data_IF_243237452548
#
_entry.id   IF_243237452548
#
_cell.length_a   1.000
_cell.length_b   1.000
_cell.length_c   1.000
_cell.angle_alpha   90.00
_cell.angle_beta   90.00
_cell.angle_gamma   90.00
#
_symmetry.space_group_name_H-M   'P 1'
#
loop_
_entity.id
_entity.type
_entity.pdbx_description
1 polymer ?
#
# COMPACT_ATOMS: atom_id res chain seq x y z
N UNK A 1 12.10 29.39 -47.06
CA UNK A 1 10.40 27.96 -46.72
C UNK A 1 11.35 26.69 -47.66
N UNK A 2 11.23 25.59 -46.93
CA UNK A 2 10.71 25.33 -45.38
C UNK A 2 10.95 23.38 -45.96
N UNK A 3 11.65 22.68 -44.79
CA UNK A 3 11.43 22.34 -43.26
C UNK A 3 12.85 21.84 -42.71
N UNK A 4 13.86 22.50 -41.77
CA UNK A 4 14.61 22.03 -41.37
C UNK A 4 13.95 22.07 -39.84
N UNK A 5 12.92 21.00 -39.56
CA UNK A 5 12.30 20.63 -38.74
C UNK A 5 12.76 20.59 -37.55
N UNK A 6 12.97 20.97 -36.81
CA UNK A 6 14.32 20.69 -35.42
C UNK A 6 13.66 19.52 -34.84
N UNK A 7 14.83 18.68 -34.15
CA UNK A 7 14.60 17.50 -33.49
C UNK A 7 14.52 18.47 -31.75
N UNK A 8 13.55 18.79 -31.50
CA UNK A 8 13.51 19.19 -29.94
C UNK A 8 13.24 18.25 -29.48
N UNK A 9 15.08 17.44 -29.13
CA UNK A 9 15.34 16.67 -27.62
C UNK A 9 14.34 17.34 -26.24
N UNK A 10 13.20 16.89 -25.80
CA UNK A 10 13.04 17.03 -24.62
C UNK A 10 14.20 15.97 -24.27
N UNK A 11 15.21 17.08 -23.95
CA UNK A 11 16.67 16.73 -22.56
C UNK A 11 15.81 17.23 -21.44
N UNK A 12 15.89 16.30 -20.93
CA UNK A 12 15.55 15.87 -19.31
C UNK A 12 16.39 17.17 -18.66
N UNK A 13 16.19 18.49 -18.33
CA UNK A 13 17.04 19.40 -17.93
C UNK A 13 17.25 18.87 -16.64
N UNK A 14 18.02 18.40 -16.21
CA UNK A 14 18.52 17.62 -14.71
C UNK A 14 18.70 19.33 -14.18
N UNK A 15 19.35 20.52 -14.86
CA UNK A 15 19.51 21.84 -14.28
C UNK A 15 18.16 22.32 -13.46
N UNK A 16 17.11 22.39 -14.46
CA UNK A 16 15.37 22.72 -14.12
C UNK A 16 15.02 22.02 -13.04
N UNK A 17 15.05 20.56 -12.36
CA UNK A 17 15.09 19.67 -11.52
C UNK A 17 15.65 20.27 -10.62
N UNK A 18 17.05 20.78 -10.80
CA UNK A 18 17.97 21.12 -9.74
C UNK A 18 17.82 22.46 -9.42
N UNK A 19 17.13 23.28 -9.89
CA UNK A 19 16.55 24.40 -9.66
C UNK A 19 15.25 24.64 -9.02
N UNK A 20 14.69 23.76 -8.84
CA UNK A 20 13.23 23.70 -8.50
C UNK A 20 13.34 23.02 -6.79
N UNK A 21 14.58 22.82 -6.97
CA UNK A 21 14.80 22.49 -5.37
C UNK A 21 15.16 23.84 -4.22
N UNK A 22 13.96 23.97 -3.02
CA UNK A 22 14.30 25.40 -2.57
C UNK A 22 15.82 25.63 -2.50
N UNK A 23 15.93 26.68 -2.31
CA UNK A 23 17.45 27.10 -1.91
C UNK A 23 17.52 27.30 -0.21
N UNK A 24 18.59 27.31 0.25
CA UNK A 24 19.16 27.06 2.07
C UNK A 24 17.90 28.20 2.42
N UNK A 25 17.47 29.52 2.14
CA UNK A 25 16.86 31.04 2.42
C UNK A 25 15.68 30.49 2.44
N UNK A 26 15.12 29.53 1.15
CA UNK A 26 13.91 29.42 1.15
C UNK A 26 13.39 28.29 1.86
N UNK A 27 14.41 27.08 2.30
CA UNK A 27 13.93 26.08 3.64
C UNK A 27 13.89 26.84 4.87
N UNK A 28 15.11 27.80 4.93
CA UNK A 28 14.51 28.47 6.11
C UNK A 28 13.49 29.08 6.45
N UNK A 29 12.67 30.13 5.17
CA UNK A 29 11.82 30.70 5.25
C UNK A 29 10.50 29.32 5.65
N UNK A 30 10.51 28.42 4.82
CA UNK A 30 9.64 27.18 4.62
C UNK A 30 9.50 26.86 6.03
N UNK A 31 10.51 26.70 6.82
CA UNK A 31 10.72 25.85 8.09
C UNK A 31 10.35 27.20 9.19
N UNK A 32 10.35 28.87 8.85
CA UNK A 32 10.20 29.84 9.73
C UNK A 32 8.08 29.63 9.57
N UNK A 33 7.78 29.79 8.55
CA UNK A 33 6.42 29.57 7.92
C UNK A 33 5.21 28.35 8.57
N UNK A 34 6.16 27.28 8.42
CA UNK A 34 5.34 26.10 9.24
C UNK A 34 5.67 26.49 10.97
N UNK A 35 6.83 26.99 11.63
CA UNK A 35 6.53 27.25 12.76
C UNK A 35 5.82 27.89 13.06
N UNK A 36 5.57 29.24 12.64
CA UNK A 36 4.33 29.83 13.00
C UNK A 36 2.85 30.20 12.58
N UNK A 37 2.89 28.28 11.82
CA UNK A 37 1.00 28.03 11.32
C UNK A 37 1.31 27.07 12.70
N UNK A 38 2.24 26.49 13.41
CA UNK A 38 2.11 25.27 14.20
C UNK A 38 2.00 26.58 15.70
N UNK A 39 2.09 27.55 15.67
CA UNK A 39 1.72 27.91 17.14
C UNK A 39 0.87 28.63 16.82
N UNK A 40 -0.02 29.32 15.75
CA UNK A 40 -1.36 29.05 15.26
C UNK A 40 -1.82 28.17 15.86
N UNK A 41 -1.76 27.20 15.38
CA UNK A 41 -2.75 25.82 15.74
C UNK A 41 -3.10 25.78 17.02
N UNK A 42 -1.35 25.78 17.40
CA UNK A 42 -1.43 25.55 19.05
C UNK A 42 -2.58 26.60 20.03
N UNK A 43 -2.44 27.70 19.69
CA UNK A 43 -3.33 29.14 20.06
C UNK A 43 -4.55 28.66 19.51
N UNK A 44 -4.78 28.24 18.64
CA UNK A 44 -6.52 28.34 17.95
C UNK A 44 -6.74 26.51 19.01
N UNK A 45 -6.13 25.64 19.03
CA UNK A 45 -6.93 24.13 19.44
C UNK A 45 -7.09 25.00 21.44
N UNK A 46 -6.06 25.69 21.80
CA UNK A 46 -6.43 26.42 23.51
C UNK A 46 -7.44 27.21 23.27
N UNK A 47 -7.68 27.88 22.55
CA UNK A 47 -9.12 28.53 22.76
C UNK A 47 -10.26 28.02 22.46
N UNK A 48 -9.97 26.73 21.60
CA UNK A 48 -11.28 25.71 21.50
C UNK A 48 -11.79 24.74 22.37
N UNK A 49 -10.30 24.84 23.32
CA UNK A 49 -10.97 23.90 24.71
C UNK A 49 -11.21 25.38 25.70
N UNK A 50 -10.56 26.14 25.78
CA UNK A 50 -11.57 27.04 26.70
C UNK A 50 -13.08 26.98 26.17
N UNK A 51 -13.40 27.32 25.25
CA UNK A 51 -14.89 27.32 24.81
C UNK A 51 -15.46 26.08 25.21
N UNK A 52 -15.15 25.00 24.72
CA UNK A 52 -15.40 23.73 25.18
C UNK A 52 -15.51 23.34 26.90
N UNK A 53 -15.07 23.87 27.25
CA UNK A 53 -14.81 24.03 28.82
C UNK A 53 -15.69 25.01 29.34
N UNK A 54 -15.91 26.38 29.05
CA UNK A 54 -17.10 27.20 29.07
C UNK A 54 -18.79 27.05 28.61
N UNK A 55 -18.49 26.12 27.03
CA UNK A 55 -20.05 25.65 27.05
C UNK A 55 -20.56 24.10 28.23
N UNK A 56 -19.78 23.61 28.25
CA UNK A 56 -20.04 22.11 29.04
C UNK A 56 -19.99 23.02 31.14
N UNK A 57 -19.37 24.09 31.23
CA UNK A 57 -19.56 24.71 32.30
C UNK A 57 -21.35 25.58 32.40
N UNK A 58 -21.72 25.67 31.42
CA UNK A 58 -23.13 26.10 30.72
C UNK A 58 -24.14 24.77 31.30
N UNK A 59 -23.73 24.16 29.74
CA UNK A 59 -24.66 23.06 30.06
C UNK A 59 -25.08 21.72 31.00
N UNK A 60 -24.16 21.84 31.43
CA UNK A 60 -23.78 20.75 32.64
C UNK A 60 -23.54 21.50 33.64
N UNK A 61 -24.16 21.57 34.74
CA UNK A 61 -23.49 22.57 36.08
C UNK A 61 -23.44 21.18 36.88
N UNK A 62 -23.72 19.80 36.79
CA UNK A 62 -22.97 19.17 37.61
C UNK A 62 -21.54 18.73 37.35
N UNK A 63 -21.16 18.98 36.48
CA UNK A 63 -19.77 19.09 35.78
C UNK A 63 -18.82 20.02 36.04
N UNK A 64 -17.72 20.71 36.65
CA UNK A 64 -16.94 21.83 36.62
C UNK A 64 -15.63 21.47 36.30
N UNK A 65 -15.36 21.60 35.17
CA UNK A 65 -14.39 21.92 34.40
C UNK A 65 -13.58 22.68 34.63
N UNK A 66 -12.27 22.79 35.18
CA UNK A 66 -11.24 23.89 35.70
C UNK A 66 -10.16 23.99 34.57
N UNK A 67 -9.76 22.66 34.38
CA UNK A 67 -8.20 22.86 33.86
C UNK A 67 -8.57 22.20 32.42
N UNK A 68 -7.76 22.28 31.26
CA UNK A 68 -7.66 21.88 30.26
C UNK A 68 -7.37 20.50 30.34
N UNK A 69 -6.35 19.35 31.29
CA UNK A 69 -6.68 18.37 31.37
C UNK A 69 -8.22 17.60 32.19
N UNK A 70 -8.82 18.48 32.97
CA UNK A 70 -10.28 17.76 33.59
C UNK A 70 -11.20 18.35 32.14
N UNK A 71 -10.80 18.91 30.73
CA UNK A 71 -11.78 18.56 30.07
C UNK A 71 -11.17 17.62 29.08
N UNK A 72 -10.29 17.36 28.75
CA UNK A 72 -9.61 16.52 28.25
C UNK A 72 -10.11 15.02 29.05
N UNK A 73 -9.84 14.65 30.38
CA UNK A 73 -10.47 13.57 31.01
C UNK A 73 -12.02 13.61 31.23
N UNK A 74 -12.82 14.25 30.86
CA UNK A 74 -14.39 14.40 30.65
C UNK A 74 -14.80 13.97 29.12
N UNK A 75 -14.02 14.79 27.99
CA UNK A 75 -14.23 13.68 26.89
C UNK A 75 -13.42 12.72 26.49
N UNK A 76 -13.00 12.04 27.56
CA UNK A 76 -12.26 10.43 27.49
C UNK A 76 -12.66 9.77 28.17
N UNK A 77 -13.39 10.32 29.29
CA UNK A 77 -14.57 9.57 30.51
C UNK A 77 -16.07 9.72 30.12
N UNK A 78 -16.49 10.86 29.35
CA UNK A 78 -17.95 10.71 28.50
C UNK A 78 -18.17 10.05 27.74
N UNK A 79 -17.20 9.66 26.73
CA UNK A 79 -17.03 8.38 25.47
C UNK A 79 -16.94 6.90 26.81
N UNK A 80 -16.02 7.18 28.04
CA UNK A 80 -16.31 5.36 28.68
C UNK A 80 -17.63 5.46 29.32
N UNK A 81 -18.25 6.77 29.95
CA UNK A 81 -19.57 6.44 30.47
C UNK A 81 -20.62 5.96 29.78
N UNK A 82 -20.67 6.45 28.47
CA UNK A 82 -21.32 5.84 27.34
C UNK A 82 -21.09 4.65 27.40
N UNK A 83 -19.78 3.90 27.41
CA UNK A 83 -19.73 2.50 27.36
C UNK A 83 -20.27 1.75 28.39
N UNK A 84 -21.77 2.24 29.78
CA UNK A 84 -22.77 1.76 30.50
C UNK A 84 -23.26 1.71 28.91
N UNK A 85 -23.37 1.34 27.93
CA UNK A 85 -24.27 0.61 26.76
C UNK A 85 -24.97 -0.64 26.94
N UNK A 86 -26.13 -0.75 26.76
CA UNK A 86 -26.76 -1.81 27.33
C UNK A 86 -25.81 -3.71 26.50
N UNK A 87 -25.49 -4.15 27.58
CA UNK A 87 -24.82 -5.57 26.98
C UNK A 87 -25.71 -6.02 26.03
N UNK A 88 -25.05 -5.87 24.79
CA UNK A 88 -25.59 -6.46 23.09
C UNK A 88 -25.79 -7.79 23.41
N UNK A 89 -27.02 -8.17 23.81
CA UNK A 89 -27.08 -9.92 24.19
C UNK A 89 -26.41 -10.41 22.95
N UNK A 90 -26.17 -11.59 23.33
CA UNK A 90 -24.79 -12.28 22.17
C UNK A 90 -25.90 -13.42 21.52
N UNK A 91 -26.93 -13.46 21.70
CA UNK A 91 -28.07 -13.83 21.03
C UNK A 91 -28.55 -12.84 19.40
N UNK A 92 -28.49 -11.88 19.88
CA UNK A 92 -28.66 -10.53 18.73
C UNK A 92 -27.70 -10.11 18.24
N UNK A 93 -26.02 -10.53 18.51
CA UNK A 93 -24.84 -10.22 17.99
C UNK A 93 -24.42 -11.67 16.92
N UNK A 94 -25.11 -12.68 17.27
CA UNK A 94 -25.14 -13.70 16.40
C UNK A 94 -26.02 -13.80 15.25
N UNK A 95 -27.41 -13.67 15.59
CA UNK A 95 -28.21 -13.10 14.46
C UNK A 95 -28.00 -11.97 13.63
N UNK A 96 -27.55 -11.21 13.79
CA UNK A 96 -27.19 -9.87 13.11
C UNK A 96 -25.63 -10.23 12.58
N UNK A 97 -24.64 -10.91 12.60
CA UNK A 97 -23.84 -11.48 11.94
C UNK A 97 -24.41 -12.59 11.25
N UNK A 98 -25.11 -13.38 11.59
CA UNK A 98 -25.81 -14.29 10.47
C UNK A 98 -26.28 -13.41 9.46
N UNK A 99 -27.33 -12.82 9.90
CA UNK A 99 -28.28 -12.42 8.86
C UNK A 99 -27.15 -11.57 7.26
N UNK A 100 -25.56 -10.69 8.30
CA UNK A 100 -25.11 -10.25 7.20
C UNK A 100 -24.16 -11.43 6.17
N UNK A 101 -24.13 -12.44 7.05
CA UNK A 101 -23.03 -13.53 6.08
C UNK A 101 -24.50 -13.81 5.11
N UNK A 102 -25.82 -13.85 5.40
CA UNK A 102 -26.77 -14.38 4.37
C UNK A 102 -27.19 -13.28 3.39
N UNK A 103 -26.93 -12.31 3.79
CA UNK A 103 -27.10 -11.38 2.55
C UNK A 103 -25.45 -11.51 1.63
N UNK A 104 -24.63 -11.53 2.25
CA UNK A 104 -23.19 -11.71 1.22
C UNK A 104 -23.56 -13.02 0.33
N UNK A 105 -24.18 -14.02 1.24
CA UNK A 105 -23.92 -15.54 0.33
C UNK A 105 -25.25 -15.44 -0.79
N UNK A 106 -26.15 -14.67 -0.81
CA UNK A 106 -27.77 -14.64 -1.41
C UNK A 106 -28.02 -13.48 -2.32
N UNK A 107 -27.06 -12.18 -1.98
CA UNK A 107 -27.00 -11.40 -2.88
C UNK A 107 -25.94 -11.00 -4.01
N UNK A 108 -25.85 -11.04 -4.79
CA UNK A 108 -24.42 -9.79 -5.17
C UNK A 108 -24.30 -8.60 -5.05
N UNK A 109 -23.49 -7.88 -4.99
CA UNK A 109 -23.30 -5.84 -4.76
C UNK A 109 -23.63 -6.17 -3.53
N UNK A 110 -24.01 -6.69 -2.26
CA UNK A 110 -24.24 -5.87 -1.05
C UNK A 110 -22.71 -5.92 -0.27
N UNK A 111 -21.72 -6.18 -1.14
CA UNK A 111 -20.46 -5.62 0.10
C UNK A 111 -20.13 -4.47 0.55
N UNK A 112 -20.45 -3.47 -0.60
CA UNK A 112 -20.06 -2.19 -0.34
C UNK A 112 -21.32 -1.64 0.65
N UNK A 113 -22.55 -1.96 0.92
CA UNK A 113 -23.26 -1.39 1.41
C UNK A 113 -23.18 -1.94 3.27
N UNK A 114 -22.70 -3.00 3.13
CA UNK A 114 -22.11 -3.53 4.14
C UNK A 114 -21.02 -3.07 4.98
N UNK A 115 -20.10 -2.88 4.09
CA UNK A 115 -18.91 -2.04 4.57
C UNK A 115 -19.58 -0.43 4.78
N UNK A 116 -20.23 0.36 4.33
CA UNK A 116 -20.07 1.60 4.77
C UNK A 116 -21.67 1.56 6.39
N UNK A 117 -22.16 0.50 6.29
CA UNK A 117 -22.76 -0.09 7.15
C UNK A 117 -22.31 -0.20 8.81
N UNK A 118 -20.67 -0.88 8.57
CA UNK A 118 -19.85 -1.09 9.20
C UNK A 118 -19.10 0.22 9.80
N UNK A 119 -18.85 0.49 8.55
CA UNK A 119 -18.07 1.97 8.41
C UNK A 119 -18.79 3.26 10.13
N UNK A 120 -19.98 3.04 9.47
CA UNK A 120 -21.13 4.40 9.87
C UNK A 120 -21.41 3.54 11.82
N UNK A 121 -21.48 2.38 11.78
CA UNK A 121 -21.37 1.71 13.14
C UNK A 121 -20.14 1.95 13.52
N UNK A 122 -19.19 1.92 13.26
CA UNK A 122 -17.64 2.23 13.76
C UNK A 122 -17.80 3.85 13.99
N UNK A 123 -18.34 4.78 13.65
CA UNK A 123 -17.90 5.95 13.37
C UNK A 123 -19.43 6.26 14.77
N UNK A 124 -20.44 6.01 14.73
CA UNK A 124 -21.64 6.01 15.91
C UNK A 124 -21.16 5.26 17.23
N UNK A 125 -20.61 4.50 16.68
CA UNK A 125 -20.24 3.55 18.35
C UNK A 125 -18.82 3.84 18.65
N UNK A 126 -18.42 4.75 19.45
CA UNK A 126 -17.21 4.30 20.68
C UNK A 126 -17.37 3.03 21.13
N UNK A 127 -17.79 2.65 20.90
CA UNK A 127 -18.34 0.72 21.60
C UNK A 127 -17.32 -0.28 20.92
N UNK A 128 -16.62 -0.78 21.43
CA UNK A 128 -15.86 -2.05 21.51
C UNK A 128 -16.14 -3.09 20.45
N UNK A 129 -17.31 -2.66 19.56
CA UNK A 129 -17.78 -3.72 19.02
C UNK A 129 -16.88 -4.67 17.89
N UNK A 130 -15.94 -3.96 17.31
CA UNK A 130 -15.54 -4.64 15.83
C UNK A 130 -13.61 -4.61 16.67
N UNK A 131 -13.39 -3.72 17.92
CA UNK A 131 -12.38 -4.16 18.50
C UNK A 131 -12.02 -5.25 19.20
N UNK A 132 -13.54 -5.46 20.24
CA UNK A 132 -13.60 -7.07 20.86
C UNK A 132 -13.54 -8.18 19.60
N UNK A 133 -13.69 -7.97 18.38
CA UNK A 133 -13.88 -8.87 17.00
C UNK A 133 -12.68 -8.61 16.19
N UNK A 134 -11.90 -7.86 16.39
CA UNK A 134 -10.43 -8.00 15.91
C UNK A 134 -9.46 -8.74 16.44
N UNK A 135 -8.73 -9.62 16.20
CA UNK A 135 -7.87 -10.24 16.60
C UNK A 135 -6.79 -10.54 17.27
N UNK A 136 -6.98 -8.93 17.95
CA UNK A 136 -5.69 -9.22 19.00
C UNK A 136 -6.13 -8.79 20.66
N UNK A 137 -7.74 -8.91 20.86
CA UNK A 137 -8.24 -8.50 22.17
C UNK A 137 -9.03 -9.39 22.79
N UNK A 138 -9.41 -10.37 22.01
CA UNK A 138 -10.10 -11.84 22.56
C UNK A 138 -8.95 -12.32 23.59
N UNK A 139 -8.06 -11.94 23.51
CA UNK A 139 -7.18 -12.56 24.53
C UNK A 139 -7.29 -11.89 26.09
N UNK A 140 -8.20 -11.03 26.73
CA UNK A 140 -8.53 -10.68 27.80
C UNK A 140 -10.06 -11.02 28.30
N UNK A 141 -10.74 -11.94 28.04
CA UNK A 141 -12.08 -12.29 28.38
C UNK A 141 -11.43 -13.74 29.02
N UNK A 142 -10.97 -13.04 30.76
CA UNK A 142 -11.08 -14.35 31.61
C UNK A 142 -10.19 -15.44 31.58
N UNK A 143 -8.98 -14.81 31.50
CA UNK A 143 -7.39 -15.93 31.37
C UNK A 143 -7.34 -16.26 33.10
N UNK A 144 -8.32 -15.93 34.21
CA UNK A 144 -8.15 -15.95 35.78
C UNK A 144 -8.62 -16.78 36.59
N UNK A 145 -9.53 -17.66 35.71
CA UNK A 145 -9.46 -19.13 36.35
C UNK A 145 -9.48 -20.45 35.34
N UNK A 146 -8.49 -21.43 36.60
CA UNK A 146 -8.45 -22.68 36.15
C UNK A 146 -9.72 -23.35 35.69
N UNK A 147 -10.82 -23.30 35.77
CA UNK A 147 -12.33 -23.73 36.11
C UNK A 147 -12.84 -23.48 35.00
N UNK A 148 -12.98 -22.01 33.75
CA UNK A 148 -13.59 -21.58 33.07
C UNK A 148 -14.19 -22.65 32.12
N UNK A 149 -14.79 -23.22 32.11
CA UNK A 149 -15.38 -23.70 30.70
C UNK A 149 -15.36 -22.76 29.39
N UNK A 150 -14.90 -23.53 28.43
CA UNK A 150 -14.93 -22.12 27.14
C UNK A 150 -16.44 -22.03 27.00
N UNK A 151 -16.94 -21.32 27.39
CA UNK A 151 -18.53 -20.59 26.44
C UNK A 151 -18.03 -21.49 24.98
N UNK A 152 -18.67 -22.53 24.35
CA UNK A 152 -19.22 -23.37 22.81
C UNK A 152 -19.82 -21.83 22.31
N UNK A 153 -20.40 -20.77 23.00
CA UNK A 153 -21.19 -19.94 22.60
C UNK A 153 -20.21 -18.73 21.75
N UNK A 154 -18.83 -18.25 22.22
CA UNK A 154 -18.13 -17.48 21.77
C UNK A 154 -17.69 -17.89 20.45
N UNK A 155 -17.27 -19.22 20.01
CA UNK A 155 -16.45 -19.76 19.09
C UNK A 155 -17.48 -19.66 18.05
N UNK A 156 -18.71 -19.40 18.02
CA UNK A 156 -19.76 -18.99 17.06
C UNK A 156 -19.96 -18.20 16.93
N UNK A 157 -19.68 -17.00 17.27
CA UNK A 157 -19.64 -15.48 17.11
C UNK A 157 -18.52 -15.36 16.21
N UNK A 158 -17.52 -15.93 16.60
CA UNK A 158 -15.99 -15.80 15.97
C UNK A 158 -15.98 -15.79 14.52
N UNK A 159 -16.56 -17.35 14.73
CA UNK A 159 -16.63 -18.16 13.05
C UNK A 159 -17.13 -17.35 12.04
N UNK A 160 -18.46 -16.99 12.88
CA UNK A 160 -19.31 -16.45 11.46
C UNK A 160 -19.02 -15.14 11.28
N UNK A 161 -18.30 -14.31 12.09
CA UNK A 161 -17.09 -13.00 11.90
C UNK A 161 -16.27 -13.39 10.84
N UNK A 162 -15.58 -14.39 11.26
CA UNK A 162 -14.59 -14.69 10.36
C UNK A 162 -14.62 -15.03 8.74
N UNK A 163 -15.98 -15.59 8.79
CA UNK A 163 -16.56 -15.42 7.39
C UNK A 163 -16.88 -14.88 6.85
N UNK A 164 -17.74 -13.74 7.37
CA UNK A 164 -18.07 -12.45 6.82
C UNK A 164 -16.63 -11.59 6.56
N UNK A 165 -15.45 -11.30 7.30
CA UNK A 165 -14.45 -10.67 7.48
C UNK A 165 -13.38 -11.49 6.27
N UNK A 166 -13.66 -12.54 5.72
CA UNK A 166 -12.77 -13.29 4.27
C UNK A 166 -13.80 -13.07 3.40
N UNK A 167 -15.29 -13.02 3.01
CA UNK A 167 -16.34 -12.48 2.24
C UNK A 167 -15.50 -10.77 1.35
N UNK A 168 -15.39 -9.90 2.84
CA UNK A 168 -15.55 -8.49 2.64
C UNK A 168 -14.04 -8.33 1.79
N UNK A 169 -13.11 -9.29 2.45
CA UNK A 169 -11.41 -9.16 1.82
C UNK A 169 -11.50 -9.54 1.13
N UNK A 170 -12.23 -10.73 0.57
CA UNK A 170 -11.86 -11.16 -1.12
C UNK A 170 -12.65 -9.93 -1.88
N UNK A 171 -13.77 -9.15 -1.43
CA UNK A 171 -14.60 -7.96 -2.42
C UNK A 171 -13.17 -6.96 -2.06
N UNK A 172 -12.69 -6.54 -1.05
CA UNK A 172 -11.23 -5.34 -1.49
C UNK A 172 -10.71 -6.02 -2.11
N UNK A 173 -9.82 -7.18 -2.17
CA UNK A 173 -8.87 -7.51 -2.92
C UNK A 173 -9.29 -7.33 -4.61
N UNK A 174 -10.15 -8.07 -4.74
CA UNK A 174 -10.72 -7.93 -6.07
C UNK A 174 -11.03 -6.41 -6.69
N UNK A 175 -11.32 -5.53 -5.93
CA UNK A 175 -11.69 -4.06 -5.95
C UNK A 175 -10.24 -3.86 -6.32
N UNK A 176 -9.05 -3.67 -5.52
CA UNK A 176 -8.09 -3.80 -5.27
C UNK A 176 -7.22 -3.69 -6.93
N UNK A 177 -7.30 -5.00 -7.25
CA UNK A 177 -6.71 -5.73 -8.35
C UNK A 177 -7.36 -5.05 -9.75
N UNK A 178 -8.67 -5.06 -9.71
CA UNK A 178 -8.73 -3.79 -11.21
C UNK A 178 -9.00 -2.59 -11.29
N UNK A 179 -8.09 -1.97 -10.34
CA UNK A 179 -8.24 -0.43 -10.33
C UNK A 179 -7.25 -0.08 -11.71
N UNK A 180 -6.30 -1.10 -12.23
CA UNK A 180 -5.70 -0.34 -13.28
C UNK A 180 -6.79 -0.64 -14.30
N UNK A 181 -7.90 -0.43 -14.40
CA UNK A 181 -8.95 -0.22 -15.77
C UNK A 181 -9.02 1.24 -15.55
N UNK A 182 -9.11 1.83 -14.42
CA UNK A 182 -9.42 2.91 -14.15
C UNK A 182 -7.95 4.37 -15.04
N UNK A 183 -8.42 5.37 -15.95
CA UNK A 183 -7.38 6.28 -16.54
C UNK A 183 -7.09 7.22 -15.58
N UNK A 184 -7.32 7.74 -14.55
CA UNK A 184 -6.95 8.59 -13.84
C UNK A 184 -7.16 8.32 -12.59
N UNK A 185 -6.21 8.92 -12.67
CA UNK A 185 -4.64 9.18 -11.18
C UNK A 185 -5.09 9.14 -10.26
N UNK A 186 -6.35 10.65 -10.19
CA UNK A 186 -7.07 10.73 -9.10
C UNK A 186 -8.09 10.04 -8.37
N UNK A 187 -8.32 9.35 -9.38
CA UNK A 187 -9.91 8.15 -9.30
C UNK A 187 -9.50 7.30 -8.31
N UNK A 188 -7.90 6.96 -9.22
CA UNK A 188 -7.33 5.61 -8.65
C UNK A 188 -6.85 5.73 -7.10
N UNK A 189 -6.24 6.66 -6.51
CA UNK A 189 -5.91 7.04 -5.17
C UNK A 189 -7.21 7.08 -4.30
N UNK A 190 -8.36 8.03 -4.51
CA UNK A 190 -9.49 7.86 -4.11
C UNK A 190 -10.00 6.24 -3.15
N UNK A 191 -10.01 5.67 -4.89
CA UNK A 191 -9.84 4.31 -4.53
C UNK A 191 -9.25 3.39 -3.60
N UNK A 192 -7.95 3.12 -3.39
CA UNK A 192 -7.44 2.50 -2.66
C UNK A 192 -7.05 3.48 -1.57
N UNK A 193 -7.43 4.53 -1.20
CA UNK A 193 -7.28 5.10 0.08
C UNK A 193 -8.54 4.85 0.61
N UNK A 194 -10.50 4.45 0.08
CA UNK A 194 -11.74 4.44 0.54
C UNK A 194 -11.02 2.42 0.78
N UNK A 195 -10.72 1.50 -0.45
CA UNK A 195 -10.56 0.27 0.04
C UNK A 195 -9.26 -0.11 1.58
N UNK A 196 -8.72 0.85 1.23
CA UNK A 196 -7.77 0.69 2.57
C UNK A 196 -8.11 1.13 3.89
N UNK A 197 -8.95 2.04 3.79
CA UNK A 197 -9.69 2.57 5.46
C UNK A 197 -10.72 1.29 5.80
N UNK A 198 -11.50 0.87 4.64
CA UNK A 198 -12.04 -0.10 4.75
C UNK A 198 -11.34 -1.27 5.17
N UNK A 199 -10.22 -1.70 4.67
CA UNK A 199 -9.62 -3.21 5.32
C UNK A 199 -9.03 -2.84 6.68
N UNK A 200 -9.00 -1.24 7.09
CA UNK A 200 -8.37 -1.61 8.50
C UNK A 200 -10.06 -1.41 9.47
N UNK A 201 -10.71 -1.42 8.82
CA UNK A 201 -12.01 -1.64 9.63
C UNK A 201 -11.63 -3.34 9.90
N UNK A 202 -11.68 -4.08 9.10
CA UNK A 202 -11.33 -5.67 9.33
C UNK A 202 -10.16 -6.32 9.54
N UNK A 203 -8.97 -5.40 9.82
CA UNK A 203 -7.57 -6.51 10.06
C UNK A 203 -6.87 -4.95 10.36
N UNK A 204 -5.86 -5.91 11.54
CA UNK A 204 -4.57 -5.11 11.93
C UNK A 204 -4.08 -4.27 10.93
N UNK A 205 -3.26 -2.82 10.99
CA UNK A 205 -2.56 -2.49 10.22
C UNK A 205 -1.52 -3.48 9.32
N UNK A 206 -0.78 -4.02 10.58
CA UNK A 206 0.23 -4.83 9.41
C UNK A 206 -0.55 -5.90 8.79
N UNK A 207 -1.86 -6.18 8.95
CA UNK A 207 -1.91 -7.29 7.93
C UNK A 207 -2.36 -6.85 6.72
N UNK A 208 -3.16 -5.81 6.97
CA UNK A 208 -3.33 -4.75 5.77
C UNK A 208 -2.51 -4.60 5.16
N UNK A 209 -1.23 -3.84 5.49
CA UNK A 209 0.09 -3.57 4.70
C UNK A 209 0.89 -4.77 4.11
N UNK A 210 1.09 -6.42 4.59
CA UNK A 210 1.53 -7.27 4.40
C UNK A 210 0.61 -7.53 3.18
N UNK A 211 -0.95 -7.24 2.70
CA UNK A 211 -1.76 -7.63 1.61
C UNK A 211 -1.62 -6.45 0.94
N UNK A 212 -1.93 -5.48 0.96
CA UNK A 212 -1.37 -4.27 -0.03
C UNK A 212 -0.32 -4.55 -1.15
N UNK A 213 0.63 -4.78 -0.07
CA UNK A 213 2.34 -4.86 -0.19
C UNK A 213 2.07 -5.96 -1.34
N UNK A 214 1.45 -7.18 -1.32
CA UNK A 214 1.44 -8.16 -2.39
C UNK A 214 0.72 -8.39 -3.35
N UNK A 215 -0.82 -7.23 -2.99
CA UNK A 215 -1.42 -6.79 -4.52
C UNK A 215 -0.28 -5.90 -5.30
N UNK A 216 0.17 -4.70 -4.95
CA UNK A 216 1.78 -3.71 -5.80
C UNK A 216 2.09 -4.48 -6.29
N UNK A 217 3.10 -5.46 -5.34
CA UNK A 217 4.47 -6.24 -6.23
C UNK A 217 3.91 -7.05 -7.32
N UNK A 218 2.82 -7.70 -7.10
CA UNK A 218 2.01 -8.62 -8.42
C UNK A 218 1.49 -7.95 -9.56
N UNK A 219 1.24 -6.45 -9.43
CA UNK A 219 1.06 -5.71 -10.50
C UNK A 219 2.47 -5.13 -10.96
N UNK A 220 3.13 -4.52 -10.49
CA UNK A 220 4.48 -4.21 -10.49
C UNK A 220 5.30 -5.64 -11.44
N UNK A 221 5.16 -6.35 -10.90
CA UNK A 221 6.06 -7.83 -11.53
C UNK A 221 5.20 -8.31 -12.85
N UNK A 222 3.94 -8.09 -12.97
CA UNK A 222 2.82 -8.20 -14.25
C UNK A 222 3.76 -7.16 -15.22
N UNK A 223 3.62 -5.76 -15.04
CA UNK A 223 4.08 -4.54 -15.39
C UNK A 223 5.52 -4.95 -15.91
N UNK A 224 6.42 -5.29 -15.35
CA UNK A 224 8.03 -5.67 -15.52
C UNK A 224 7.78 -6.32 -16.15
N UNK A 225 7.20 -7.75 -16.67
CA UNK A 225 7.15 -9.02 -17.58
C UNK A 225 6.53 -7.87 -19.19
N UNK A 226 5.60 -7.92 -18.96
CA UNK A 226 5.12 -7.63 -19.99
C UNK A 226 5.97 -6.09 -20.93
N UNK A 227 6.71 -5.58 -19.79
CA UNK A 227 7.39 -4.11 -20.67
C UNK A 227 8.92 -5.01 -21.02
N UNK A 228 9.48 -6.06 -20.25
CA UNK A 228 10.58 -6.72 -20.65
C UNK A 228 10.28 -8.29 -21.70
N UNK A 229 9.69 -8.53 -22.79
CA UNK A 229 9.74 -9.77 -22.82
C UNK A 229 10.98 -10.51 -23.49
N UNK A 230 10.94 -12.03 -23.31
CA UNK A 230 11.88 -12.75 -23.64
C UNK A 230 12.77 -12.42 -24.74
N UNK A 231 13.92 -12.08 -24.67
CA UNK A 231 15.05 -10.88 -25.52
C UNK A 231 15.30 -12.44 -26.47
N UNK A 232 14.65 -12.50 -27.66
CA UNK A 232 15.04 -13.33 -28.61
C UNK A 232 15.95 -12.58 -29.78
N UNK A 233 17.07 -13.21 -29.89
CA UNK A 233 18.49 -12.60 -30.47
C UNK A 233 18.08 -11.58 -31.54
N UNK A 234 19.02 -9.97 -31.07
CA UNK A 234 19.56 -9.48 -32.09
C UNK A 234 18.86 -8.29 -32.49
N UNK A 235 17.64 -7.77 -32.29
CA UNK A 235 17.12 -6.83 -32.73
C UNK A 235 16.05 -6.02 -32.09
N UNK A 236 16.33 -5.64 -30.47
CA UNK A 236 15.52 -4.88 -29.61
C UNK A 236 16.37 -3.94 -28.92
N UNK A 237 17.33 -3.47 -28.84
CA UNK A 237 18.38 -2.53 -28.01
C UNK A 237 17.03 -1.18 -27.79
N UNK A 238 16.54 -1.03 -28.93
CA UNK A 238 15.25 0.32 -28.88
C UNK A 238 14.48 -0.02 -28.25
N UNK A 239 13.44 -1.11 -28.74
CA UNK A 239 12.18 -1.55 -27.81
C UNK A 239 12.93 -1.92 -26.29
N UNK A 240 13.85 -2.37 -26.00
CA UNK A 240 14.66 -2.31 -24.05
C UNK A 240 14.55 -1.12 -23.94
N UNK A 241 15.20 -0.01 -24.56
CA UNK A 241 15.07 1.24 -24.06
C UNK A 241 13.85 2.14 -23.70
N UNK A 242 12.73 1.80 -24.94
CA UNK A 242 11.78 2.23 -24.90
C UNK A 242 10.61 1.38 -23.97
N UNK A 243 11.20 0.10 -23.89
CA UNK A 243 10.42 -0.75 -22.51
C UNK A 243 10.87 0.54 -21.28
N UNK A 244 12.10 0.60 -20.93
CA UNK A 244 12.69 1.01 -19.86
C UNK A 244 11.99 2.32 -19.22
N UNK A 245 11.98 3.16 -20.52
CA UNK A 245 11.54 4.66 -20.46
C UNK A 245 9.85 4.89 -19.85
N UNK A 246 8.99 3.83 -20.18
CA UNK A 246 7.53 3.42 -20.08
C UNK A 246 7.36 2.96 -19.08
N UNK A 247 8.40 2.11 -18.28
CA UNK A 247 8.17 1.35 -17.58
C UNK A 247 8.21 2.23 -15.85
N UNK A 248 9.74 3.13 -16.33
CA UNK A 248 9.92 4.01 -15.48
C UNK A 248 8.63 5.24 -14.93
N UNK A 249 8.05 5.88 -15.91
CA UNK A 249 7.20 6.65 -15.86
C UNK A 249 6.07 5.78 -15.17
N UNK A 250 5.43 4.58 -15.43
CA UNK A 250 4.55 4.14 -14.94
C UNK A 250 4.96 3.65 -13.67
N UNK A 251 6.29 3.02 -13.01
CA UNK A 251 6.74 2.90 -11.67
C UNK A 251 6.71 4.28 -10.77
N UNK A 252 7.25 5.42 -11.58
CA UNK A 252 6.94 6.87 -10.86
C UNK A 252 5.17 6.95 -10.32
N UNK A 253 4.80 6.53 -11.06
CA UNK A 253 2.98 6.66 -11.44
C UNK A 253 2.79 6.09 -10.07
N UNK A 254 2.89 4.77 -10.17
CA UNK A 254 2.39 3.81 -8.91
C UNK A 254 2.61 4.50 -7.93
N UNK A 255 4.34 4.62 -7.17
CA UNK A 255 5.04 4.98 -6.28
C UNK A 255 4.20 6.19 -6.28
N UNK A 256 3.29 7.39 -6.81
CA UNK A 256 3.06 8.60 -6.28
C UNK A 256 1.91 8.34 -5.58
N UNK A 257 1.32 7.51 -6.77
CA UNK A 257 -0.44 7.04 -6.19
C UNK A 257 -0.22 6.57 -4.68
N UNK A 258 0.55 5.46 -4.81
CA UNK A 258 0.31 4.62 -3.09
C UNK A 258 1.01 5.59 -1.95
N UNK A 259 1.72 6.52 -2.17
CA UNK A 259 2.85 7.62 -0.95
C UNK A 259 1.54 8.55 -0.85
N UNK A 260 0.62 9.19 -1.82
CA UNK A 260 -0.19 9.75 -1.42
C UNK A 260 -1.36 9.17 -0.69
N UNK A 261 -1.47 7.75 -0.85
CA UNK A 261 -2.78 6.83 -0.08
C UNK A 261 -2.17 6.71 0.94
N UNK A 262 -1.29 6.26 1.38
CA UNK A 262 -0.29 5.83 2.26
C UNK A 262 -0.18 6.25 3.73
N UNK A 263 0.59 7.85 2.71
CA UNK A 263 0.83 9.46 4.03
C UNK A 263 -0.62 9.67 4.74
N UNK A 264 -1.24 8.96 4.83
CA UNK A 264 -2.54 9.59 5.54
C UNK A 264 -3.12 8.75 6.85
N UNK A 265 -2.15 7.29 6.58
CA UNK A 265 -2.36 6.26 7.38
C UNK A 265 -1.48 5.43 7.82
N UNK A 266 -0.12 5.78 7.12
CA UNK A 266 1.27 5.37 8.28
C UNK A 266 1.72 6.07 8.71
N UNK A 267 3.00 5.95 9.67
CA UNK A 267 4.23 6.56 10.25
C UNK A 267 5.43 6.92 9.01
N UNK A 268 5.70 7.83 8.61
CA UNK A 268 6.38 7.96 7.77
C UNK A 268 7.83 7.03 7.18
N UNK A 269 8.43 6.58 8.31
CA UNK A 269 9.08 5.47 8.15
C UNK A 269 8.64 4.18 7.92
N UNK A 270 7.37 3.93 8.08
CA UNK A 270 6.87 2.86 7.64
C UNK A 270 6.16 3.01 6.61
N UNK A 271 5.65 4.19 6.08
CA UNK A 271 5.83 5.05 4.61
C UNK A 271 7.06 4.68 3.77
N UNK A 272 8.32 4.80 4.00
CA UNK A 272 9.60 4.83 3.17
C UNK A 272 9.74 3.11 3.50
N UNK A 273 9.72 2.45 4.15
CA UNK A 273 10.06 1.43 4.14
C UNK A 273 8.84 0.43 3.35
N UNK A 274 7.52 0.51 3.51
CA UNK A 274 6.71 -0.03 2.09
C UNK A 274 7.65 0.71 0.66
N UNK A 275 7.60 1.63 0.45
CA UNK A 275 8.37 2.17 -0.61
C UNK A 275 9.52 1.52 -0.89
N UNK A 276 10.23 1.25 -0.10
CA UNK A 276 11.55 0.33 -0.58
C UNK A 276 11.38 -1.01 -0.67
N UNK A 277 11.29 -1.83 -0.16
CA UNK A 277 10.54 -3.14 -0.49
C UNK A 277 9.24 -3.48 -0.99
N UNK A 278 8.41 -2.75 -1.53
CA UNK A 278 7.68 -2.82 -2.91
C UNK A 278 8.13 -2.89 -4.25
N UNK A 279 8.85 -1.59 -4.25
CA UNK A 279 9.19 -0.69 -5.33
C UNK A 279 10.76 -0.70 -5.63
N UNK A 280 11.80 -0.50 -4.79
CA UNK A 280 13.23 -0.47 -4.68
C UNK A 280 13.55 -1.71 -4.94
N UNK A 281 13.19 -2.60 -4.06
CA UNK A 281 13.82 -3.95 -3.88
C UNK A 281 13.77 -4.53 -5.20
N UNK A 282 12.18 -4.31 -5.80
CA UNK A 282 11.58 -5.48 -6.85
C UNK A 282 12.27 -4.83 -8.16
N UNK A 283 12.70 -3.79 -8.56
CA UNK A 283 13.37 -2.87 -8.95
C UNK A 283 14.71 -3.40 -9.30
N UNK A 284 15.13 -3.41 -8.26
CA UNK A 284 17.06 -3.74 -8.25
C UNK A 284 16.72 -5.61 -8.50
N UNK A 285 15.66 -5.98 -8.32
CA UNK A 285 16.09 -7.09 -9.04
C UNK A 285 16.20 -7.67 -10.27
N UNK A 286 14.85 -7.39 -11.02
CA UNK A 286 14.85 -7.13 -11.92
C UNK A 286 15.86 -7.07 -12.59
N UNK A 287 16.71 -5.28 -12.68
CA UNK A 287 17.94 -4.58 -12.82
C UNK A 287 18.76 -5.61 -12.83
N UNK A 288 18.81 -6.50 -12.03
CA UNK A 288 20.15 -7.41 -11.04
C UNK A 288 20.04 -8.68 -12.57
N UNK A 289 18.74 -9.20 -12.99
CA UNK A 289 18.38 -10.00 -13.83
C UNK A 289 18.76 -9.83 -15.27
N UNK A 290 18.27 -8.50 -15.25
CA UNK A 290 18.86 -8.21 -17.06
C UNK A 290 20.13 -7.78 -16.97
N UNK A 291 20.89 -7.27 -16.11
CA UNK A 291 22.62 -7.36 -15.82
C UNK A 291 23.24 -8.93 -16.59
N UNK A 292 22.43 -9.67 -15.21
CA UNK A 292 23.40 -10.89 -15.81
C UNK A 292 22.75 -11.65 -16.90
N UNK A 293 21.65 -11.89 -17.42
CA UNK A 293 21.78 -11.63 -19.12
C UNK A 293 22.75 -11.10 -20.00
N UNK A 294 23.15 -10.00 -19.85
CA UNK A 294 23.82 -9.11 -20.77
C UNK A 294 24.97 -9.78 -20.32
N UNK A 295 25.00 -10.09 -19.51
CA UNK A 295 26.59 -10.45 -19.42
C UNK A 295 26.94 -11.60 -19.91
N UNK A 296 25.94 -12.83 -19.39
CA UNK A 296 25.94 -13.93 -20.30
C UNK A 296 25.71 -13.97 -22.09
N UNK A 297 25.68 -12.99 -22.43
CA UNK A 297 25.36 -13.00 -24.05
C UNK A 297 26.80 -12.39 -24.36
N UNK A 298 27.45 -11.46 -23.40
CA UNK A 298 28.94 -10.62 -23.34
C UNK A 298 29.85 -12.11 -23.32
N UNK A 299 29.16 -13.10 -22.78
CA UNK A 299 30.30 -14.37 -22.91
C UNK A 299 29.90 -15.24 -23.66
N UNK A 300 28.96 -15.68 -24.19
CA UNK A 300 28.88 -16.28 -25.45
C UNK A 300 29.05 -15.61 -26.68
N UNK A 301 28.96 -14.75 -26.88
CA UNK A 301 29.31 -14.07 -28.11
C UNK A 301 31.40 -13.47 -27.84
N UNK A 302 31.74 -13.58 -26.81
CA UNK A 302 33.24 -13.55 -26.85
C UNK A 302 33.75 -15.10 -26.78
N UNK A 303 32.99 -15.84 -26.95
CA UNK A 303 33.53 -17.30 -27.03
C UNK A 303 33.02 -17.71 -28.65
N UNK A 304 33.79 -17.08 -29.31
CA UNK A 304 34.07 -17.12 -30.99
C UNK A 304 35.67 -18.91 -30.72
N UNK A 305 34.61 -19.89 -31.41
CA UNK A 305 35.59 -20.74 -31.51
C UNK A 305 36.78 -20.48 -31.69
N UNK A 306 37.78 -20.56 -30.67
CA UNK A 306 39.50 -20.81 -31.29
C UNK A 306 40.05 -21.39 -33.03
N UNK A 307 40.17 -20.33 -33.78
CA UNK A 307 40.26 -21.35 -34.80
C UNK A 307 41.79 -21.87 -34.71
N UNK A 308 41.23 -23.24 -34.97
CA UNK A 308 42.86 -23.71 -35.11
C UNK A 308 43.34 -23.78 -36.45
N UNK A 309 44.17 -22.64 -36.09
CA UNK A 309 45.53 -22.19 -37.22
C UNK A 309 46.62 -23.00 -36.62
N UNK A 310 45.97 -24.17 -36.80
CA UNK A 310 47.43 -25.39 -37.15
C UNK A 310 48.21 -25.40 -38.29
N UNK A 311 49.38 -24.36 -38.22
CA UNK A 311 50.66 -24.86 -39.43
C UNK A 311 51.27 -25.80 -39.66
N UNK A 312 50.65 -26.32 -41.10
CA UNK A 312 52.28 -27.01 -41.87
C UNK A 312 53.09 -27.83 -41.49
N UNK A 313 52.50 -29.15 -41.67
CA UNK A 313 53.96 -30.05 -41.86
C UNK A 313 53.74 -30.36 -43.74
N UNK A 314 54.43 -29.80 -44.40
CA UNK A 314 55.09 -30.81 -45.54
C UNK A 314 55.63 -32.23 -45.28
N UNK A 315 55.00 -33.01 -46.05
CA UNK A 315 55.56 -35.02 -46.17
C UNK A 315 55.66 -35.03 -47.99
N UNK A 316 56.48 -34.53 -48.20
CA UNK A 316 57.28 -35.13 -49.81
C UNK A 316 57.37 -36.64 -49.30
N UNK A 317 56.89 -37.85 -49.87
CA UNK A 317 57.42 -38.92 -49.89
C UNK A 317 56.53 -39.46 -51.41
N UNK A 318 56.94 -39.97 -52.26
CA UNK A 318 56.53 -39.99 -53.35
C UNK A 318 56.09 -41.71 -53.59
N UNK A 319 55.20 -42.29 -54.72
CA UNK A 319 54.58 -43.52 -55.59
C UNK A 319 54.63 -43.26 -56.65
N UNK A 320 55.21 -43.23 -57.74
CA UNK A 320 55.44 -44.27 -58.55
C UNK A 320 54.10 -44.61 -59.55
N UNK A 321 54.14 -43.89 -60.80
CA UNK A 321 53.42 -44.06 -62.03
C UNK A 321 54.68 -45.25 -62.41
N UNK A 322 54.50 -46.70 -62.77
CA UNK A 322 54.82 -47.54 -63.91
C UNK A 322 53.42 -48.82 -63.86
N UNK A 323 52.91 -48.55 -65.39
CA UNK A 323 52.82 -49.93 -65.89
C UNK A 323 53.81 -50.34 -66.57
N UNK A 324 53.65 -52.16 -66.68
CA UNK A 324 54.80 -52.90 -66.82
C UNK A 324 54.23 -54.36 -66.68
#
# INVERSE_FOLDING_TARGET
MDALQEYSHNSFDLQCLLNSFPGDLEFKQIFSDIGEQIEQNAASIEHCIEEIQSEVNKLCPDVQLQTTSDCFKWLTSYNYNLSKSPSISHGDLINFLKAMKDLLNNEENHEEMILDLLWDLSCQSSISFLSSLGGTTFCHLSRTSIHSVEDFSSVDVKSVWDDVRLHLRRFLVNRLERYNEINNSQQKIELKNQCLKQFLLLYSESEVLVKYQSIQKRLLDTFLQDSFPSCDRESDLERIVCGYQSTMLMLYSMIKEDFNVLCEILAPSSLVQFINETYLDTVTEEMTKILEYFCELQFKENAVPVVKTSKSCNKHRGAVHALG
#
